data_IF_598647946819
#
_entry.id   IF_598647946819
#
_cell.length_a   1.000
_cell.length_b   1.000
_cell.length_c   1.000
_cell.angle_alpha   90.00
_cell.angle_beta   90.00
_cell.angle_gamma   90.00
#
_symmetry.space_group_name_H-M   'P 1'
#
loop_
_entity.id
_entity.type
_entity.pdbx_description
1 polymer ?
#
# COMPACT_ATOMS: atom_id res chain seq x y z
N UNK A 1 -9.92 -18.68 -10.69
CA UNK A 1 -10.54 -18.34 -9.79
C UNK A 1 -10.62 -18.81 -8.37
N UNK A 2 -11.74 -19.69 -7.98
CA UNK A 2 -11.41 -20.32 -6.64
C UNK A 2 -10.44 -20.73 -6.41
N UNK A 3 -9.61 -22.00 -7.30
CA UNK A 3 -8.58 -21.86 -6.27
C UNK A 3 -7.31 -21.48 -5.91
N UNK A 4 -7.53 -19.63 -6.28
CA UNK A 4 -6.82 -18.81 -6.49
C UNK A 4 -6.72 -18.35 -4.68
N UNK A 5 -8.40 -18.04 -4.60
CA UNK A 5 -9.27 -17.44 -3.63
C UNK A 5 -8.45 -18.51 -2.11
N UNK A 6 -9.00 -20.01 -2.41
CA UNK A 6 -8.84 -21.11 -1.57
C UNK A 6 -7.12 -20.58 -0.93
N UNK A 7 -6.25 -20.88 -1.80
CA UNK A 7 -4.95 -20.86 -1.43
C UNK A 7 -4.48 -19.33 -0.80
N UNK A 8 -5.35 -18.00 -0.93
CA UNK A 8 -5.11 -17.09 -0.32
C UNK A 8 -5.88 -17.60 1.52
N UNK A 9 -6.86 -17.90 1.17
CA UNK A 9 -7.53 -18.35 2.48
C UNK A 9 -6.80 -19.66 3.79
N UNK A 10 -6.72 -20.54 2.60
CA UNK A 10 -5.63 -21.02 3.79
C UNK A 10 -4.22 -21.95 3.42
N UNK A 11 -3.12 -21.13 3.96
CA UNK A 11 -2.20 -21.87 3.57
C UNK A 11 -1.96 -23.41 4.63
N UNK A 12 -1.75 -24.67 4.17
CA UNK A 12 -1.27 -26.16 4.90
C UNK A 12 -0.03 -25.50 5.32
N UNK A 13 -0.01 -26.03 6.56
CA UNK A 13 0.84 -26.82 7.29
C UNK A 13 0.45 -26.79 8.86
N UNK A 14 -0.05 -27.57 9.40
CA UNK A 14 0.09 -28.78 10.24
C UNK A 14 -0.76 -28.31 11.37
N UNK A 15 -1.58 -29.68 11.23
CA UNK A 15 -2.02 -30.34 12.79
C UNK A 15 -2.81 -31.90 11.59
N UNK A 16 -2.10 -33.10 12.01
CA UNK A 16 -3.07 -34.15 12.12
C UNK A 16 -4.56 -34.05 12.54
N UNK A 17 -5.35 -34.74 11.88
CA UNK A 17 -6.52 -34.92 12.66
C UNK A 17 -7.35 -36.17 11.35
N UNK A 18 -7.42 -37.18 12.12
CA UNK A 18 -8.15 -37.93 11.35
C UNK A 18 -9.90 -38.10 11.54
N UNK A 19 -9.95 -38.15 10.31
CA UNK A 19 -11.49 -38.54 10.47
C UNK A 19 -12.22 -39.47 11.23
N UNK A 20 -13.34 -39.42 11.33
CA UNK A 20 -14.39 -40.37 11.25
C UNK A 20 -15.68 -39.18 11.05
N UNK A 21 -16.38 -40.46 9.65
CA UNK A 21 -17.75 -39.83 8.88
C UNK A 21 -18.77 -40.41 10.17
N UNK A 22 -19.74 -40.57 10.38
CA UNK A 22 -20.73 -41.50 10.16
C UNK A 22 -22.67 -40.66 10.41
N UNK A 23 -23.27 -41.01 9.08
CA UNK A 23 -24.47 -40.61 9.51
C UNK A 23 -25.70 -40.10 10.32
N UNK A 24 -26.70 -39.75 9.43
CA UNK A 24 -28.15 -39.60 9.34
C UNK A 24 -28.75 -40.11 10.70
N UNK A 25 -29.63 -38.53 11.18
CA UNK A 25 -31.04 -39.06 11.52
C UNK A 25 -32.28 -37.80 11.54
N UNK A 26 -33.27 -37.45 11.08
CA UNK A 26 -34.05 -36.45 11.29
C UNK A 26 -35.44 -37.83 11.80
N UNK A 27 -36.10 -37.18 13.32
CA UNK A 27 -36.98 -36.61 12.82
C UNK A 27 -37.98 -35.73 14.15
N UNK A 28 -38.42 -34.65 13.32
CA UNK A 28 -40.43 -34.25 13.50
C UNK A 28 -40.65 -33.65 15.12
N UNK A 29 -41.33 -32.76 14.65
CA UNK A 29 -42.52 -32.30 15.74
C UNK A 29 -42.65 -31.95 17.10
N UNK A 30 -43.16 -30.35 17.53
CA UNK A 30 -43.39 -30.16 18.73
C UNK A 30 -43.54 -28.23 18.95
N UNK A 31 -45.06 -27.68 18.33
CA UNK A 31 -45.61 -26.80 18.56
C UNK A 31 -45.40 -26.24 19.98
N UNK A 32 -45.55 -24.67 19.91
CA UNK A 32 -46.86 -23.61 20.25
C UNK A 32 -46.24 -22.52 20.38
N UNK A 33 -48.06 -21.93 20.73
CA UNK A 33 -48.01 -20.41 20.22
C UNK A 33 -48.45 -19.79 21.42
N UNK A 34 -48.32 -18.49 21.52
CA UNK A 34 -49.04 -17.29 22.42
C UNK A 34 -47.82 -16.15 22.13
N UNK A 35 -48.52 -14.62 21.52
CA UNK A 35 -50.30 -14.22 21.77
C UNK A 35 -49.64 -12.66 21.96
N UNK A 36 -50.69 -11.69 20.96
CA UNK A 36 -50.18 -10.20 21.12
C UNK A 36 -49.34 -9.76 20.08
N UNK A 37 -49.38 -8.37 20.06
CA UNK A 37 -51.22 -7.50 19.63
C UNK A 37 -50.68 -6.29 18.65
N UNK A 38 -50.82 -5.57 17.56
CA UNK A 38 -50.81 -4.50 16.87
C UNK A 38 -51.03 -3.36 18.22
N UNK A 39 -50.13 -2.28 17.86
CA UNK A 39 -50.17 -0.62 17.74
C UNK A 39 -49.60 -0.28 16.64
N UNK A 40 -50.20 0.27 15.68
CA UNK A 40 -49.17 1.61 14.62
C UNK A 40 -49.94 2.56 15.02
N UNK A 41 -49.10 3.40 14.97
CA UNK A 41 -49.48 4.90 15.18
C UNK A 41 -49.04 5.84 14.82
N UNK A 42 -48.75 6.37 13.09
CA UNK A 42 -48.69 6.85 12.31
C UNK A 42 -48.40 8.58 13.19
N UNK A 43 -47.02 9.31 13.56
CA UNK A 43 -47.03 10.49 13.73
C UNK A 43 -46.01 11.30 12.62
N UNK A 44 -46.92 11.99 12.11
CA UNK A 44 -46.18 13.28 11.42
C UNK A 44 -44.92 13.74 11.94
N UNK A 45 -43.84 14.03 11.33
CA UNK A 45 -42.84 15.24 11.38
C UNK A 45 -43.34 16.51 10.70
N UNK A 46 -43.36 17.42 10.59
CA UNK A 46 -43.45 19.00 10.49
C UNK A 46 -42.03 19.49 10.14
N UNK A 47 -41.71 19.29 8.44
CA UNK A 47 -40.78 20.44 8.13
C UNK A 47 -40.22 21.66 8.57
N UNK A 48 -39.71 21.56 9.47
CA UNK A 48 -38.97 23.19 10.16
C UNK A 48 -38.00 23.12 9.35
N UNK A 49 -37.90 24.49 8.31
CA UNK A 49 -36.97 24.43 7.87
C UNK A 49 -35.41 24.78 9.00
N UNK A 50 -34.39 24.31 9.04
CA UNK A 50 -33.17 25.02 9.53
C UNK A 50 -32.02 25.13 8.45
N UNK A 51 -31.80 26.85 8.32
CA UNK A 51 -30.56 26.79 7.52
C UNK A 51 -29.53 25.94 7.16
N UNK A 52 -29.10 24.93 6.54
CA UNK A 52 -28.22 24.84 6.32
C UNK A 52 -26.98 25.86 6.04
N UNK A 53 -25.64 26.36 7.23
CA UNK A 53 -24.76 26.88 7.09
C UNK A 53 -23.79 26.48 6.28
N UNK A 54 -23.85 26.64 4.95
CA UNK A 54 -22.69 26.28 3.68
C UNK A 54 -21.06 26.13 4.74
N UNK A 55 -20.86 24.99 5.04
CA UNK A 55 -19.41 24.86 5.28
C UNK A 55 -18.41 24.26 3.66
N UNK A 56 -18.68 25.38 2.94
CA UNK A 56 -17.71 25.27 1.56
C UNK A 56 -16.65 26.33 1.79
N UNK A 57 -15.66 26.25 2.44
CA UNK A 57 -14.67 26.65 2.02
C UNK A 57 -13.30 25.85 2.79
N UNK A 58 -12.88 24.71 2.32
CA UNK A 58 -11.30 24.41 2.81
C UNK A 58 -10.57 24.45 1.42
N UNK A 59 -9.63 25.37 1.41
CA UNK A 59 -8.73 26.30 0.81
C UNK A 59 -7.99 24.90 0.10
N UNK A 60 -8.15 24.69 -0.99
CA UNK A 60 -6.96 24.53 -2.03
C UNK A 60 -5.35 24.99 -1.52
N UNK A 61 -4.67 25.11 -0.29
CA UNK A 61 -3.53 25.30 -0.07
C UNK A 61 -2.96 25.18 -1.95
N UNK A 62 -2.00 26.42 -2.16
CA UNK A 62 -1.26 26.67 -3.20
C UNK A 62 -0.03 25.22 -2.71
N UNK A 63 0.34 24.11 -3.70
CA UNK A 63 0.79 23.48 -3.47
C UNK A 63 2.53 23.54 -2.76
N UNK A 64 2.71 22.65 -1.75
CA UNK A 64 3.91 22.89 -0.57
C UNK A 64 4.81 22.88 -1.60
N UNK A 65 6.41 23.56 -1.14
CA UNK A 65 7.62 22.90 -1.19
C UNK A 65 7.83 21.90 -1.67
N UNK A 66 6.85 20.79 -0.61
CA UNK A 66 7.36 19.30 -0.48
C UNK A 66 6.53 19.02 -2.05
N UNK A 67 5.38 19.50 -2.13
CA UNK A 67 4.31 18.57 -3.34
C UNK A 67 4.76 19.13 -4.54
N UNK A 68 5.74 20.30 -4.65
CA UNK A 68 6.14 20.66 -6.11
C UNK A 68 7.25 19.60 -6.20
N UNK A 69 8.32 19.85 -5.65
CA UNK A 69 9.53 18.38 -5.49
C UNK A 69 9.16 17.08 -6.42
N UNK A 70 7.94 16.46 -5.39
CA UNK A 70 7.54 15.35 -6.05
C UNK A 70 6.34 15.00 -6.82
N UNK A 71 6.00 16.21 -7.09
CA UNK A 71 5.49 16.43 -9.03
C UNK A 71 6.60 16.47 -10.05
N UNK A 72 7.59 16.79 -9.57
CA UNK A 72 8.75 16.56 -10.89
C UNK A 72 8.90 15.44 -11.16
N UNK A 73 9.05 14.82 -10.07
CA UNK A 73 9.51 13.32 -10.73
C UNK A 73 8.27 12.78 -10.81
N UNK A 74 6.96 12.86 -10.75
CA UNK A 74 5.80 12.23 -11.28
C UNK A 74 5.97 12.23 -12.73
N UNK A 75 6.42 14.18 -13.37
CA UNK A 75 6.33 14.23 -14.58
C UNK A 75 7.58 13.29 -15.08
N UNK A 76 8.66 13.64 -14.76
CA UNK A 76 9.76 12.74 -15.41
C UNK A 76 9.41 10.84 -15.51
N UNK A 77 8.71 10.16 -14.16
CA UNK A 77 8.12 9.10 -14.40
C UNK A 77 6.71 8.56 -15.55
N UNK A 78 6.32 10.34 -15.91
CA UNK A 78 5.40 9.84 -17.14
C UNK A 78 5.78 9.78 -18.10
N UNK A 79 7.06 11.02 -18.20
CA UNK A 79 7.71 10.84 -19.57
C UNK A 79 8.06 9.56 -20.03
N UNK A 80 8.59 8.25 -18.90
CA UNK A 80 9.65 7.38 -19.79
C UNK A 80 8.15 6.41 -20.04
N UNK A 81 7.37 6.79 -19.43
CA UNK A 81 6.02 5.43 -19.75
C UNK A 81 5.74 5.57 -21.38
N UNK A 82 5.64 7.11 -21.73
CA UNK A 82 4.88 7.51 -22.98
C UNK A 82 6.67 7.26 -23.92
N UNK A 83 7.69 7.68 -23.99
CA UNK A 83 8.60 7.52 -24.59
C UNK A 83 8.46 5.80 -24.91
N UNK A 84 8.72 4.85 -23.93
CA UNK A 84 8.59 3.44 -24.04
C UNK A 84 7.22 3.02 -25.20
N UNK A 85 5.78 3.83 -24.66
CA UNK A 85 4.91 3.30 -25.09
C UNK A 85 5.30 3.49 -26.92
N UNK A 86 5.96 5.00 -27.40
CA UNK A 86 6.26 4.85 -28.69
C UNK A 86 7.41 4.26 -29.59
N UNK A 87 8.58 4.08 -28.63
CA UNK A 87 9.03 2.55 -29.11
C UNK A 87 8.71 1.44 -29.23
N UNK A 88 8.01 0.98 -28.07
CA UNK A 88 6.92 -0.74 -28.65
C UNK A 88 5.98 -0.53 -30.16
N UNK A 89 5.43 0.73 -30.42
CA UNK A 89 4.55 1.27 -31.40
C UNK A 89 5.33 0.76 -32.89
N UNK A 90 6.65 1.28 -32.53
CA UNK A 90 7.58 1.55 -33.63
C UNK A 90 8.58 -0.11 -33.95
N UNK A 91 9.02 -0.81 -33.13
CA UNK A 91 9.19 -2.53 -33.05
C UNK A 91 8.17 -3.32 -33.02
N UNK A 92 6.46 -3.14 -33.18
CA UNK A 92 5.81 -3.87 -33.78
C UNK A 92 5.61 -3.70 -35.48
N UNK A 93 6.42 -2.55 -35.53
CA UNK A 93 6.14 -2.43 -37.33
C UNK A 93 7.72 -3.16 -38.02
N UNK A 94 8.83 -3.54 -36.98
CA UNK A 94 9.96 -3.73 -37.40
C UNK A 94 10.29 -5.23 -36.21
N UNK A 95 9.86 -6.68 -36.85
CA UNK A 95 10.24 -7.49 -36.15
C UNK A 95 11.60 -8.33 -36.22
N UNK A 96 11.98 -9.00 -34.94
CA UNK A 96 13.03 -9.83 -35.16
C UNK A 96 13.57 -9.81 -33.58
N UNK A 97 13.70 -11.02 -33.16
CA UNK A 97 14.49 -12.30 -32.80
C UNK A 97 14.09 -12.36 -31.69
N UNK A 98 13.74 -13.67 -31.23
CA UNK A 98 14.37 -14.46 -29.45
C UNK A 98 15.34 -15.79 -29.42
N UNK A 99 15.89 -15.76 -29.56
CA UNK A 99 16.27 -16.86 -29.01
C UNK A 99 18.20 -17.11 -27.54
N UNK A 100 17.60 -17.09 -26.94
CA UNK A 100 18.72 -16.95 -25.16
C UNK A 100 18.12 -17.83 -24.22
N UNK A 101 18.62 -19.30 -24.34
CA UNK A 101 19.60 -19.93 -23.07
C UNK A 101 18.42 -19.99 -22.14
N UNK A 102 18.02 -21.29 -22.01
CA UNK A 102 17.67 -22.04 -20.81
C UNK A 102 18.16 -21.82 -19.66
N UNK A 103 19.26 -21.74 -19.49
CA UNK A 103 19.86 -21.28 -17.83
C UNK A 103 19.85 -20.35 -17.53
N UNK A 104 19.53 -19.48 -18.15
CA UNK A 104 19.60 -17.64 -18.15
C UNK A 104 17.81 -17.67 -17.61
N UNK A 105 17.55 -18.31 -17.66
CA UNK A 105 15.95 -18.44 -17.52
C UNK A 105 15.31 -18.94 -15.61
N UNK A 106 16.33 -20.29 -15.37
CA UNK A 106 16.31 -21.06 -14.63
C UNK A 106 16.93 -19.83 -13.09
N UNK A 107 17.58 -19.35 -13.30
CA UNK A 107 18.85 -18.74 -12.81
C UNK A 107 17.50 -17.33 -11.99
N UNK A 108 17.08 -16.73 -13.38
CA UNK A 108 16.46 -15.65 -13.27
C UNK A 108 14.80 -15.94 -12.49
N UNK A 109 14.46 -17.15 -12.73
CA UNK A 109 13.15 -18.00 -11.50
C UNK A 109 13.60 -17.60 -10.48
N UNK A 110 14.95 -18.06 -9.89
CA UNK A 110 14.65 -18.74 -9.11
C UNK A 110 15.33 -17.26 -8.05
N UNK A 111 16.02 -16.33 -8.91
CA UNK A 111 15.76 -14.90 -8.33
C UNK A 111 14.66 -14.34 -7.78
N UNK A 112 13.23 -14.74 -8.85
CA UNK A 112 12.18 -13.83 -8.59
C UNK A 112 11.51 -14.97 -7.45
N UNK A 113 11.88 -15.98 -7.26
CA UNK A 113 11.19 -16.65 -6.51
C UNK A 113 11.26 -16.49 -5.12
N UNK A 114 13.08 -16.07 -5.17
CA UNK A 114 13.74 -15.53 -3.68
C UNK A 114 13.10 -14.29 -3.02
N UNK A 115 12.59 -13.33 -4.08
CA UNK A 115 11.95 -12.14 -4.04
C UNK A 115 10.46 -12.37 -3.35
N UNK A 116 9.82 -13.26 -3.92
CA UNK A 116 8.78 -13.64 -3.51
C UNK A 116 8.51 -14.31 -2.34
N UNK A 117 9.70 -14.92 -1.43
CA UNK A 117 9.84 -16.10 -0.50
C UNK A 117 9.89 -14.48 0.72
N UNK A 118 10.57 -13.23 0.37
CA UNK A 118 10.97 -12.00 0.67
C UNK A 118 9.30 -11.98 1.34
N UNK A 119 8.82 -11.54 0.15
CA UNK A 119 7.59 -10.52 0.22
C UNK A 119 6.43 -11.48 1.13
N UNK A 120 6.89 -12.74 0.99
CA UNK A 120 5.46 -13.66 1.61
C UNK A 120 6.02 -13.67 3.31
N UNK A 121 7.10 -13.81 3.67
CA UNK A 121 8.07 -13.71 5.08
C UNK A 121 7.28 -12.15 5.97
N UNK A 122 8.04 -11.51 5.22
CA UNK A 122 7.80 -9.90 6.08
C UNK A 122 6.89 -9.37 5.55
N UNK A 123 5.81 -9.16 4.21
CA UNK A 123 4.51 -8.57 3.71
C UNK A 123 3.32 -9.21 3.59
N UNK A 124 3.01 -10.23 4.31
CA UNK A 124 1.90 -11.18 4.56
C UNK A 124 0.48 -10.56 4.01
N UNK A 125 0.31 -9.69 4.04
CA UNK A 125 -0.89 -8.88 3.79
C UNK A 125 -0.97 -8.26 2.47
N UNK A 126 0.44 -7.50 1.96
CA UNK A 126 0.55 -7.43 0.47
C UNK A 126 0.81 -8.24 -0.15
N UNK A 127 1.65 -9.67 0.10
CA UNK A 127 1.89 -10.98 -0.47
C UNK A 127 0.80 -11.48 -0.75
N UNK A 128 -0.17 -11.63 -0.46
CA UNK A 128 -1.49 -12.43 -0.38
C UNK A 128 -2.37 -11.54 -1.69
N UNK A 129 -2.32 -9.98 -1.78
CA UNK A 129 -2.63 -9.48 -3.03
C UNK A 129 -1.85 -9.60 -4.21
N UNK A 130 -1.02 -9.82 -3.75
CA UNK A 130 0.07 -10.10 -5.43
C UNK A 130 -0.38 -11.05 -5.63
N UNK A 131 -0.79 -12.30 -5.30
CA UNK A 131 -1.38 -13.61 -5.51
C UNK A 131 -2.93 -13.33 -6.42
N UNK A 132 -3.45 -12.41 -6.46
CA UNK A 132 -4.24 -11.78 -7.64
C UNK A 132 -4.07 -11.12 -8.84
N UNK A 133 -2.60 -11.14 -8.86
CA UNK A 133 -2.05 -10.34 -10.23
C UNK A 133 -1.50 -11.61 -11.07
N UNK A 134 -1.45 -11.14 -12.08
CA UNK A 134 -0.66 -12.27 -13.21
C UNK A 134 0.60 -12.69 -12.68
N UNK A 135 0.96 -13.97 -13.32
CA UNK A 135 2.71 -14.01 -12.86
C UNK A 135 3.80 -13.49 -13.22
N UNK A 136 3.33 -12.74 -14.37
CA UNK A 136 4.82 -11.75 -14.74
C UNK A 136 4.32 -10.68 -13.63
N UNK A 137 3.39 -9.88 -13.66
CA UNK A 137 3.27 -8.89 -12.64
C UNK A 137 3.98 -9.04 -11.32
N UNK A 138 2.98 -10.24 -11.10
CA UNK A 138 3.35 -10.82 -9.55
C UNK A 138 4.60 -11.27 -9.68
N UNK A 139 6.03 -11.28 -10.39
CA UNK A 139 7.11 -11.70 -10.27
C UNK A 139 7.71 -9.93 -10.16
N UNK A 140 7.34 -9.07 -11.22
CA UNK A 140 8.23 -7.46 -11.08
C UNK A 140 7.69 -6.78 -10.14
N UNK A 141 6.66 -7.24 -9.59
CA UNK A 141 6.06 -6.17 -8.21
C UNK A 141 7.03 -7.45 -7.15
N UNK A 142 7.32 -8.64 -6.98
CA UNK A 142 8.39 -8.60 -6.18
C UNK A 142 9.92 -8.55 -6.48
N UNK A 143 10.29 -8.55 -7.99
CA UNK A 143 11.66 -7.69 -7.54
C UNK A 143 11.69 -6.75 -7.38
N UNK A 144 10.46 -5.38 -7.68
CA UNK A 144 10.52 -3.94 -6.88
C UNK A 144 10.11 -4.10 -5.40
N UNK A 145 9.11 -5.05 -4.96
CA UNK A 145 9.12 -4.98 -3.69
C UNK A 145 10.06 -5.63 -2.96
N UNK A 146 10.96 -6.70 -3.22
CA UNK A 146 11.85 -8.12 -2.38
C UNK A 146 13.06 -7.19 -2.09
N UNK A 147 13.35 -6.11 -3.11
CA UNK A 147 14.83 -5.23 -2.86
C UNK A 147 14.38 -4.50 -1.69
N UNK A 148 13.43 -3.92 -1.35
CA UNK A 148 12.80 -2.46 -0.69
C UNK A 148 11.91 -3.01 0.98
N UNK A 149 11.50 -3.87 0.54
CA UNK A 149 10.39 -4.91 1.60
C UNK A 149 11.62 -4.89 2.94
N UNK A 150 13.01 -5.71 2.54
CA UNK A 150 13.98 -6.28 3.26
C UNK A 150 14.00 -4.67 4.29
N UNK A 151 14.51 -3.68 3.46
CA UNK A 151 14.32 -2.20 4.45
C UNK A 151 12.86 -1.58 5.10
N UNK A 152 12.25 -1.81 4.24
CA UNK A 152 10.85 -1.50 5.53
C UNK A 152 10.39 -2.04 6.58
N UNK A 153 10.99 -3.54 6.89
CA UNK A 153 10.93 -4.19 7.66
C UNK A 153 12.04 -3.81 8.78
N UNK A 154 12.99 -3.26 8.55
CA UNK A 154 13.48 -3.10 9.36
C UNK A 154 13.57 -1.57 10.24
N UNK A 155 12.28 -0.90 9.87
CA UNK A 155 11.69 -0.01 10.37
C UNK A 155 10.52 -0.27 11.55
N UNK A 156 10.27 0.78 12.39
CA UNK A 156 9.84 0.45 13.22
C UNK A 156 8.52 0.92 13.38
N UNK A 157 7.88 0.88 12.09
CA UNK A 157 6.44 0.44 11.88
C UNK A 157 5.80 -0.90 11.44
N UNK A 158 6.73 -1.96 12.06
CA UNK A 158 6.30 -2.78 11.88
C UNK A 158 7.29 -4.28 12.52
N UNK A 159 6.37 -5.37 13.26
CA UNK A 159 7.33 -5.99 14.43
C UNK A 159 8.16 -7.25 13.62
N UNK A 160 9.22 -7.08 13.04
CA UNK A 160 9.46 -8.38 13.29
C UNK A 160 11.54 -8.22 13.95
N UNK A 161 11.59 -9.10 15.21
CA UNK A 161 12.89 -9.15 15.77
C UNK A 161 13.96 -9.23 14.79
N UNK A 162 15.22 -8.35 15.53
CA UNK A 162 16.14 -7.89 14.93
C UNK A 162 17.27 -9.53 14.76
N UNK A 163 16.70 -10.10 15.07
CA UNK A 163 18.02 -11.59 15.12
C UNK A 163 16.98 -12.39 13.66
N UNK A 164 16.33 -11.91 13.37
CA UNK A 164 15.87 -12.79 11.89
C UNK A 164 16.64 -12.20 10.40
N UNK A 165 17.27 -10.75 10.52
CA UNK A 165 17.59 -10.23 9.63
C UNK A 165 18.89 -10.49 9.12
N UNK A 166 19.63 -11.06 9.81
CA UNK A 166 21.26 -11.50 10.18
C UNK A 166 21.88 -12.55 8.59
N UNK A 167 20.72 -13.13 7.83
CA UNK A 167 21.04 -14.10 6.82
C UNK A 167 20.84 -13.39 5.48
N UNK A 168 19.81 -11.84 5.66
CA UNK A 168 19.51 -11.48 4.20
C UNK A 168 20.17 -10.38 3.77
N UNK A 169 20.82 -9.72 5.04
CA UNK A 169 21.54 -8.57 4.92
C UNK A 169 22.68 -9.08 4.43
N UNK A 170 23.07 -9.82 2.95
CA UNK A 170 24.43 -10.32 2.30
C UNK A 170 25.44 -8.76 1.88
N UNK A 171 25.55 -7.86 2.98
CA UNK A 171 26.09 -7.15 3.43
C UNK A 171 27.64 -7.29 4.12
N UNK A 172 27.30 -8.48 4.70
CA UNK A 172 29.29 -9.19 5.28
C UNK A 172 29.30 -10.32 5.45
N UNK A 173 29.10 -10.88 4.16
CA UNK A 173 30.42 -12.05 4.15
C UNK A 173 31.23 -11.96 3.21
N UNK A 174 32.13 -11.64 3.50
CA UNK A 174 33.05 -11.89 4.37
C UNK A 174 34.24 -11.34 4.77
N UNK A 175 34.55 -10.24 4.78
CA UNK A 175 35.55 -9.37 5.33
C UNK A 175 35.94 -8.79 6.80
N UNK A 176 34.62 -8.72 7.60
CA UNK A 176 34.53 -7.85 9.07
C UNK A 176 33.67 -8.67 10.24
N UNK A 177 34.43 -10.49 9.93
CA UNK A 177 33.99 -10.94 11.40
C UNK A 177 34.92 -10.61 12.48
N UNK A 178 35.05 -9.77 13.08
CA UNK A 178 35.78 -9.20 14.18
C UNK A 178 34.79 -7.93 14.82
N UNK A 179 34.39 -8.99 16.07
CA UNK A 179 34.00 -7.77 17.18
C UNK A 179 32.47 -8.17 17.42
N UNK A 180 31.60 -9.01 17.87
CA UNK A 180 30.47 -8.86 19.07
C UNK A 180 29.55 -9.42 18.93
N UNK A 181 28.73 -10.05 19.56
CA UNK A 181 27.37 -10.58 19.87
C UNK A 181 26.07 -9.59 19.35
N UNK A 182 26.68 -8.70 18.52
CA UNK A 182 25.66 -7.26 18.66
C UNK A 182 25.44 -6.25 17.53
N UNK A 183 25.74 -7.17 16.55
CA UNK A 183 25.82 -6.15 15.38
C UNK A 183 24.69 -6.01 14.10
N UNK A 184 23.83 -5.11 14.76
CA UNK A 184 22.18 -4.99 14.89
C UNK A 184 21.72 -3.34 14.48
N UNK A 185 22.54 -2.91 14.10
CA UNK A 185 21.39 -1.63 13.14
C UNK A 185 21.96 -1.17 11.66
N UNK A 186 21.03 -0.52 11.19
CA UNK A 186 21.19 -0.16 9.64
C UNK A 186 21.61 1.02 9.80
N UNK A 187 23.00 1.13 9.42
CA UNK A 187 24.15 2.19 9.94
C UNK A 187 23.94 3.67 8.39
N UNK A 188 24.31 4.87 8.61
CA UNK A 188 24.53 5.57 7.18
C UNK A 188 25.05 4.97 6.38
N UNK A 189 26.04 4.41 6.40
CA UNK A 189 27.42 3.48 5.46
C UNK A 189 26.74 2.51 5.03
N UNK A 190 25.53 1.94 5.20
CA UNK A 190 25.22 0.54 5.07
C UNK A 190 24.47 1.01 3.96
N UNK A 191 23.19 2.31 4.00
CA UNK A 191 22.34 2.90 3.05
C UNK A 191 23.56 3.20 2.22
N UNK A 192 24.07 4.14 2.16
CA UNK A 192 25.46 4.53 0.97
C UNK A 192 25.96 3.36 0.23
N UNK A 193 26.22 2.11 0.78
CA UNK A 193 26.41 0.65 0.02
C UNK A 193 25.27 0.46 -0.85
N UNK A 194 23.90 0.66 -0.05
CA UNK A 194 22.85 0.24 -1.22
C UNK A 194 22.59 1.38 -1.95
N UNK A 195 22.82 2.64 -2.26
CA UNK A 195 22.47 3.27 -3.37
C UNK A 195 23.49 3.33 -4.17
N UNK A 196 24.70 3.25 -3.88
CA UNK A 196 25.86 2.38 -4.80
C UNK A 196 25.60 1.43 -5.13
N UNK A 197 25.09 0.36 -4.84
CA UNK A 197 24.62 -1.26 -5.95
C UNK A 197 22.99 -0.69 -6.78
N UNK A 198 22.75 0.19 -5.89
CA UNK A 198 21.50 0.69 -6.80
C UNK A 198 21.79 1.06 -8.18
N UNK A 199 22.81 2.30 -8.02
CA UNK A 199 23.75 3.19 -9.22
C UNK A 199 24.22 1.53 -10.43
N UNK A 200 25.37 0.83 -9.52
CA UNK A 200 25.69 -0.08 -10.52
C UNK A 200 24.28 -1.29 -11.01
N UNK A 201 23.67 -1.42 -10.56
CA UNK A 201 22.26 -2.19 -11.22
C UNK A 201 21.84 -1.28 -12.25
N UNK A 202 21.32 0.05 -12.21
CA UNK A 202 20.76 0.21 -13.07
C UNK A 202 21.82 1.13 -14.50
N UNK A 203 23.24 0.75 -14.07
CA UNK A 203 24.07 0.70 -15.04
C UNK A 203 24.46 -1.00 -15.92
N UNK A 204 23.59 -2.04 -15.06
CA UNK A 204 23.46 -2.64 -16.22
C UNK A 204 24.89 -3.84 -15.26
N UNK A 205 25.37 -3.53 -13.85
CA UNK A 205 26.28 -4.37 -13.08
C UNK A 205 25.43 -4.98 -11.72
N UNK A 206 24.60 -5.64 -11.97
CA UNK A 206 24.15 -6.66 -11.02
C UNK A 206 25.14 -7.42 -9.58
N UNK A 207 24.84 -7.26 -8.42
CA UNK A 207 25.54 -7.85 -7.36
C UNK A 207 25.27 -9.31 -6.92
N UNK A 208 24.12 -9.28 -6.89
CA UNK A 208 23.52 -10.62 -6.52
C UNK A 208 22.30 -11.22 -6.80
N UNK A 209 21.50 -12.03 -6.41
CA UNK A 209 20.10 -12.38 -6.98
C UNK A 209 19.10 -11.38 -7.23
N UNK A 210 18.85 -10.87 -6.31
CA UNK A 210 18.02 -9.66 -5.75
C UNK A 210 18.21 -8.51 -6.84
N UNK A 211 19.42 -8.19 -6.94
CA UNK A 211 19.37 -7.11 -8.30
C UNK A 211 19.42 -7.62 -9.52
N UNK A 212 19.54 -9.05 -9.94
CA UNK A 212 19.16 -9.73 -11.25
C UNK A 212 18.12 -9.77 -11.55
N UNK A 213 16.67 -9.93 -10.20
CA UNK A 213 15.58 -10.31 -10.35
C UNK A 213 15.17 -8.51 -11.10
N UNK A 214 15.74 -7.43 -10.10
CA UNK A 214 15.57 -5.72 -10.21
C UNK A 214 15.96 -5.83 -11.60
N UNK A 215 17.18 -6.00 -11.76
CA UNK A 215 17.75 -5.28 -12.86
C UNK A 215 16.69 -5.91 -14.14
N UNK A 216 16.57 -7.27 -14.43
CA UNK A 216 15.54 -8.08 -15.73
C UNK A 216 13.78 -7.05 -15.43
N UNK A 217 13.44 -6.98 -14.26
CA UNK A 217 12.47 -6.03 -13.98
C UNK A 217 12.50 -4.70 -14.90
N UNK A 218 13.58 -3.70 -14.40
CA UNK A 218 13.42 -2.45 -15.03
C UNK A 218 14.05 -2.22 -16.17
N UNK A 219 14.56 -3.32 -16.68
CA UNK A 219 14.92 -3.59 -18.63
C UNK A 219 13.13 -4.05 -18.56
N UNK A 220 12.62 -4.39 -18.91
CA UNK A 220 11.52 -4.84 -19.23
C UNK A 220 10.21 -3.62 -18.77
N UNK A 221 10.35 -2.79 -17.96
CA UNK A 221 8.99 -1.89 -17.55
C UNK A 221 10.11 -0.49 -17.23
N UNK A 222 9.33 0.51 -18.04
CA UNK A 222 9.90 2.41 -17.75
C UNK A 222 10.22 2.67 -16.52
N UNK A 223 10.72 2.42 -15.79
CA UNK A 223 10.97 2.79 -14.22
C UNK A 223 12.08 3.51 -14.15
N UNK A 224 12.21 4.80 -13.70
CA UNK A 224 13.39 5.65 -14.03
C UNK A 224 13.96 5.58 -11.94
N UNK A 225 15.21 5.77 -12.01
CA UNK A 225 15.99 5.35 -10.98
C UNK A 225 15.52 6.14 -9.40
N UNK A 226 15.28 7.31 -9.84
CA UNK A 226 14.62 8.27 -8.97
C UNK A 226 13.80 8.02 -7.59
N UNK A 227 12.54 6.95 -8.02
CA UNK A 227 11.90 7.24 -6.69
C UNK A 227 12.81 5.82 -5.96
N UNK A 228 13.54 5.30 -6.01
CA UNK A 228 14.21 4.11 -5.71
C UNK A 228 15.28 4.89 -4.76
N UNK A 229 15.99 6.18 -5.24
CA UNK A 229 16.93 7.12 -4.21
C UNK A 229 15.88 7.94 -3.27
N UNK A 230 15.17 7.97 -3.52
CA UNK A 230 13.92 8.97 -2.52
C UNK A 230 13.05 7.78 -2.13
N UNK A 231 13.37 6.99 -2.01
CA UNK A 231 12.71 5.41 -0.84
C UNK A 231 14.05 5.76 0.20
N UNK A 232 15.58 5.60 -0.19
CA UNK A 232 16.94 5.37 -0.03
C UNK A 232 16.73 6.65 1.03
N UNK A 233 16.00 8.00 0.50
CA UNK A 233 16.53 8.99 1.35
C UNK A 233 15.23 8.98 2.48
N UNK A 234 14.22 8.72 2.04
CA UNK A 234 12.89 8.13 2.93
C UNK A 234 13.85 7.49 4.18
N UNK A 235 14.65 6.29 4.45
CA UNK A 235 15.18 5.51 4.92
C UNK A 235 16.53 6.50 5.95
N UNK A 236 16.72 7.31 5.15
CA UNK A 236 18.19 7.93 5.94
C UNK A 236 17.80 9.06 7.21
N UNK A 237 15.35 9.54 6.42
CA UNK A 237 15.70 10.14 7.43
C UNK A 237 14.71 9.36 8.82
N UNK A 238 14.74 8.51 8.74
CA UNK A 238 14.21 7.32 9.93
C UNK A 238 15.09 7.28 10.56
N UNK A 239 16.74 7.53 9.92
CA UNK A 239 17.88 7.12 11.18
C UNK A 239 17.27 8.17 12.03
N UNK A 240 17.38 9.55 11.75
CA UNK A 240 17.57 10.65 12.79
C UNK A 240 16.28 11.33 13.21
N UNK A 241 15.04 11.32 12.41
CA UNK A 241 13.71 12.33 12.38
C UNK A 241 12.62 11.46 13.27
N UNK A 242 12.63 12.06 14.34
CA UNK A 242 11.05 11.64 14.78
C UNK A 242 9.89 12.52 15.23
N UNK A 243 10.16 13.87 14.73
CA UNK A 243 9.01 14.93 14.63
C UNK A 243 8.66 15.63 12.81
N UNK A 244 7.58 15.83 12.98
CA UNK A 244 7.69 16.40 12.07
C UNK A 244 6.67 18.13 12.30
N UNK A 245 7.23 19.23 11.58
CA UNK A 245 6.68 20.54 11.99
C UNK A 245 5.42 20.49 11.59
N UNK A 246 5.05 20.15 10.32
CA UNK A 246 3.47 20.53 9.52
C UNK A 246 3.54 19.52 8.88
N UNK A 247 2.56 19.56 7.89
CA UNK A 247 1.92 18.11 7.01
C UNK A 247 3.25 18.31 5.94
N UNK A 248 3.36 19.28 5.37
CA UNK A 248 4.44 19.34 3.95
C UNK A 248 5.87 18.53 4.56
N UNK A 249 6.07 18.40 5.61
CA UNK A 249 7.24 17.75 6.04
C UNK A 249 6.70 15.83 6.19
N UNK A 250 5.27 16.09 6.71
CA UNK A 250 5.10 14.25 6.58
C UNK A 250 4.69 13.92 5.58
N UNK A 251 4.03 14.88 4.93
CA UNK A 251 3.92 14.25 3.15
C UNK A 251 4.62 13.84 2.91
N UNK A 252 6.18 14.58 2.77
CA UNK A 252 7.47 14.40 2.45
C UNK A 252 8.24 12.96 2.42
N UNK A 253 7.87 12.51 3.94
CA UNK A 253 7.95 11.97 3.82
C UNK A 253 7.13 10.06 3.92
N UNK A 254 5.98 10.42 3.48
CA UNK A 254 5.17 9.83 3.36
C UNK A 254 5.70 9.85 1.80
N UNK A 255 5.93 10.26 1.03
CA UNK A 255 6.18 10.13 -0.69
C UNK A 255 7.62 9.45 -0.79
N UNK A 256 7.97 9.94 0.51
CA UNK A 256 9.22 8.62 0.23
C UNK A 256 9.33 7.01 0.86
N UNK A 257 8.77 7.24 1.53
CA UNK A 257 8.54 5.65 2.20
C UNK A 257 7.54 4.87 1.45
N UNK A 258 6.89 5.75 0.75
CA UNK A 258 5.47 4.66 0.60
C UNK A 258 4.46 5.37 -1.35
N UNK A 259 4.78 7.02 -1.91
CA UNK A 259 4.23 7.32 -2.63
C UNK A 259 5.69 6.71 -3.96
N UNK A 260 6.76 7.03 -3.62
CA UNK A 260 7.33 6.22 -4.17
C UNK A 260 7.40 4.81 -5.00
N UNK A 261 6.87 4.21 -3.92
CA UNK A 261 6.03 2.55 -4.36
C UNK A 261 5.40 2.66 -5.33
N UNK A 262 4.67 3.60 -5.35
CA UNK A 262 2.91 3.67 -6.19
C UNK A 262 3.49 4.22 -7.27
N UNK A 263 5.11 5.18 -7.51
CA UNK A 263 5.30 5.37 -8.71
C UNK A 263 6.01 4.23 -9.47
N UNK A 264 6.96 3.32 -8.89
CA UNK A 264 7.45 2.16 -9.11
C UNK A 264 6.73 1.36 -9.71
N UNK A 265 5.45 1.06 -9.34
CA UNK A 265 4.60 0.06 -9.49
C UNK A 265 3.38 0.67 -10.54
N UNK A 266 3.38 1.71 -11.24
CA UNK A 266 2.44 2.07 -12.49
C UNK A 266 3.07 1.46 -13.19
N UNK A 267 4.53 1.63 -14.12
CA UNK A 267 4.34 1.18 -14.86
C UNK A 267 4.46 -0.97 -15.20
N UNK A 268 4.41 -1.28 -14.13
CA UNK A 268 4.06 -2.49 -13.72
C UNK A 268 2.71 -2.84 -13.81
N UNK A 269 1.66 -2.33 -12.99
CA UNK A 269 -0.03 -2.44 -13.09
C UNK A 269 0.14 -2.17 -14.71
N UNK A 270 0.22 -1.50 -15.21
CA UNK A 270 0.28 -0.75 -16.90
C UNK A 270 -1.18 -0.45 -16.52
N UNK A 271 -0.82 0.74 -17.94
CA UNK A 271 -2.29 2.35 -18.06
C UNK A 271 -2.67 1.09 -18.96
N UNK A 272 -4.57 1.13 -18.85
CA UNK A 272 -5.12 0.32 -20.33
C UNK A 272 -5.39 1.33 -21.41
N UNK A 273 -5.22 0.77 -22.30
CA UNK A 273 -4.71 0.91 -23.73
C UNK A 273 -6.34 1.85 -23.72
N UNK A 274 -7.09 1.52 -23.37
CA UNK A 274 -8.67 2.75 -23.64
C UNK A 274 -8.76 3.93 -22.73
N UNK A 275 -7.61 3.84 -21.85
CA UNK A 275 -7.69 4.71 -20.97
C UNK A 275 -8.15 6.13 -21.57
N UNK A 276 -8.23 7.41 -20.84
CA UNK A 276 -8.40 8.58 -21.45
C UNK A 276 -7.82 9.70 -20.42
N UNK A 277 -7.01 9.13 -19.42
CA UNK A 277 -6.35 9.96 -17.85
C UNK A 277 -4.88 9.97 -18.60
N UNK A 278 -4.58 10.95 -18.63
CA UNK A 278 -3.18 11.18 -18.53
C UNK A 278 -2.27 10.49 -18.02
N UNK A 279 -0.89 10.25 -18.52
CA UNK A 279 -0.29 9.05 -17.82
C UNK A 279 -0.19 9.76 -16.57
N UNK A 280 0.49 11.02 -16.35
CA UNK A 280 0.20 11.66 -15.14
C UNK A 280 -0.39 11.65 -14.30
N UNK A 281 -1.81 11.72 -14.90
CA UNK A 281 -2.91 11.69 -13.56
C UNK A 281 -3.03 10.37 -13.11
N UNK A 282 -2.81 9.03 -13.42
CA UNK A 282 -2.38 7.68 -13.35
C UNK A 282 -1.37 7.98 -12.10
N UNK A 283 0.00 8.50 -12.29
CA UNK A 283 1.04 8.21 -11.50
C UNK A 283 0.52 9.53 -9.78
N UNK A 284 -0.02 10.44 -10.60
CA UNK A 284 -0.80 11.01 -8.88
C UNK A 284 -1.63 10.13 -8.53
N UNK A 285 -2.61 9.69 -8.91
CA UNK A 285 -3.12 8.46 -8.37
C UNK A 285 -2.88 7.71 -7.60
N UNK A 286 -1.65 6.91 -7.89
CA UNK A 286 -0.69 6.21 -7.48
C UNK A 286 0.18 6.58 -6.46
N UNK A 287 0.67 7.66 -6.12
CA UNK A 287 1.29 8.37 -5.49
C UNK A 287 -0.18 8.38 -4.45
N UNK A 288 -0.80 9.12 -4.45
CA UNK A 288 -1.96 9.41 -3.91
C UNK A 288 -2.64 8.25 -3.13
N UNK A 289 -2.21 6.92 -3.70
CA UNK A 289 -2.48 5.83 -2.58
C UNK A 289 -1.22 5.58 -1.79
N UNK A 290 -0.48 5.72 -2.34
CA UNK A 290 1.16 5.56 -1.12
C UNK A 290 0.90 6.18 0.07
N UNK A 291 0.75 7.26 -0.28
CA UNK A 291 0.70 8.44 0.68
C UNK A 291 -0.87 8.26 1.93
N UNK A 292 -2.00 7.63 1.11
CA UNK A 292 -3.39 7.57 1.88
C UNK A 292 -2.10 5.98 2.93
N UNK A 293 -2.20 4.91 2.33
CA UNK A 293 -1.66 4.17 2.95
C UNK A 293 -0.61 4.47 4.29
N UNK A 294 0.35 4.98 4.02
CA UNK A 294 1.10 5.28 4.80
C UNK A 294 1.02 6.52 6.26
N UNK A 295 0.06 7.53 5.28
CA UNK A 295 -0.84 7.73 6.63
C UNK A 295 -2.17 6.79 7.33
N UNK A 296 -2.92 6.09 7.10
CA UNK A 296 -3.43 5.06 7.60
C UNK A 296 -2.59 4.27 8.40
N UNK A 297 -1.33 3.91 8.10
CA UNK A 297 -0.26 3.17 8.99
C UNK A 297 0.25 4.27 9.99
N UNK A 298 0.70 4.88 9.79
CA UNK A 298 1.02 6.36 11.21
C UNK A 298 -0.67 6.41 12.30
N UNK A 299 -1.58 6.50 11.40
CA UNK A 299 -2.51 6.84 12.52
C UNK A 299 -3.26 5.46 13.01
N UNK A 300 -3.30 4.33 12.64
CA UNK A 300 -2.82 3.03 13.32
C UNK A 300 -2.10 2.55 14.32
N UNK A 301 -0.76 2.89 13.99
CA UNK A 301 0.64 3.00 14.94
C UNK A 301 0.90 3.38 16.20
N UNK A 302 -0.17 4.82 15.88
CA UNK A 302 0.13 5.87 17.31
C UNK A 302 1.29 5.62 18.49
N UNK A 303 0.42 4.72 19.69
CA UNK A 303 1.00 3.95 20.51
C UNK A 303 2.57 3.15 20.32
N UNK A 304 2.31 2.51 19.22
CA UNK A 304 3.73 1.86 18.72
C UNK A 304 4.65 2.53 18.46
N UNK A 305 4.36 3.71 17.85
CA UNK A 305 5.53 4.50 17.44
C UNK A 305 6.01 5.72 18.68
N UNK A 306 4.90 5.81 19.38
CA UNK A 306 5.09 6.38 20.65
C UNK A 306 6.18 6.37 21.90
N UNK A 307 5.49 4.23 21.99
CA UNK A 307 6.76 3.80 22.84
C UNK A 307 8.14 3.49 22.06
N UNK A 308 8.33 3.90 20.93
CA UNK A 308 9.38 4.33 20.50
C UNK A 308 10.60 5.40 20.11
N UNK A 309 9.85 6.68 21.05
CA UNK A 309 10.14 7.87 21.34
C UNK A 309 9.88 8.95 19.30
N UNK A 310 8.87 8.52 19.13
CA UNK A 310 8.23 8.50 17.51
C UNK A 310 7.12 9.30 17.77
N UNK A 311 6.90 10.38 16.69
CA UNK A 311 5.22 11.10 16.43
C UNK A 311 5.06 11.61 15.56
N UNK A 312 4.80 10.86 14.10
CA UNK A 312 5.17 11.21 13.01
C UNK A 312 3.88 13.00 12.59
N UNK A 313 2.93 12.63 13.50
CA UNK A 313 1.73 13.36 13.30
C UNK A 313 2.62 15.43 13.56
N UNK A 314 1.60 15.86 12.59
CA UNK A 314 1.94 17.17 12.23
C UNK A 314 2.10 17.72 13.49
N UNK A 315 3.18 18.54 14.12
CA UNK A 315 3.54 19.24 15.53
C UNK A 315 2.54 20.23 15.55
N UNK A 316 2.40 21.73 14.36
CA UNK A 316 1.66 22.47 14.20
C UNK A 316 -0.28 22.23 14.59
N UNK A 317 -0.17 21.04 14.02
CA UNK A 317 -1.60 20.29 13.95
C UNK A 317 -2.10 19.90 15.40
N UNK A 318 -0.66 19.41 16.16
CA UNK A 318 -1.41 19.00 17.27
C UNK A 318 -1.26 20.42 18.43
N UNK A 319 -0.52 20.81 17.96
CA UNK A 319 -0.59 22.41 19.01
C UNK A 319 -1.97 23.23 18.92
N UNK A 320 -2.71 23.37 17.74
CA UNK A 320 -3.69 24.07 17.43
C UNK A 320 -4.48 22.97 17.95
N UNK A 321 -4.94 21.72 17.93
CA UNK A 321 -5.69 20.85 18.71
C UNK A 321 -5.57 21.02 20.13
N UNK A 322 -4.21 21.36 20.60
CA UNK A 322 -4.01 21.73 22.36
C UNK A 322 -3.81 20.52 22.89
N UNK A 323 -3.13 19.17 21.91
CA UNK A 323 -2.52 18.31 22.83
C UNK A 323 -0.58 18.42 22.24
N UNK A 324 0.28 17.91 23.04
CA UNK A 324 1.74 18.29 23.81
C UNK A 324 2.56 16.52 23.19
N UNK A 325 3.31 16.79 22.95
CA UNK A 325 3.86 15.24 22.82
C UNK A 325 3.82 14.05 24.18
N UNK A 326 3.87 14.83 25.33
CA UNK A 326 3.59 14.12 26.66
C UNK A 326 2.31 13.70 26.91
N UNK A 327 1.15 14.31 26.36
CA UNK A 327 -0.33 13.46 26.22
C UNK A 327 -0.68 12.36 24.94
N UNK A 328 1.09 12.33 24.33
CA UNK A 328 0.40 11.07 22.95
C UNK A 328 1.69 10.25 23.94
N UNK A 329 2.17 10.53 24.80
CA UNK A 329 3.34 9.58 25.09
C UNK A 329 2.07 8.98 26.58
N UNK A 330 1.48 9.78 27.15
CA UNK A 330 0.69 9.11 28.06
C UNK A 330 -0.39 8.33 27.49
N UNK A 331 -0.69 8.52 26.24
CA UNK A 331 -1.58 7.71 25.83
C UNK A 331 -3.16 7.65 26.21
N UNK A 332 -3.61 8.77 26.50
CA UNK A 332 -4.68 8.86 26.77
C UNK A 332 -5.96 9.02 25.58
N UNK A 333 -6.73 8.64 25.50
CA UNK A 333 -7.89 8.83 24.66
C UNK A 333 -9.02 10.31 25.29
N UNK A 334 -8.56 11.29 24.60
CA UNK A 334 -9.22 12.88 25.00
C UNK A 334 -10.36 13.00 23.81
N UNK A 335 -11.39 13.78 24.22
CA UNK A 335 -11.92 14.42 23.17
C UNK A 335 -11.57 15.45 22.41
N UNK A 336 -10.39 15.75 22.43
CA UNK A 336 -9.27 16.51 21.65
C UNK A 336 -8.82 15.64 20.89
N UNK A 337 -8.30 14.42 21.32
CA UNK A 337 -7.79 13.87 20.45
C UNK A 337 -8.53 12.64 19.63
N UNK A 338 -9.77 12.47 20.18
CA UNK A 338 -10.89 12.08 19.14
C UNK A 338 -11.05 12.78 17.95
N UNK A 339 -11.15 14.35 17.97
CA UNK A 339 -11.21 15.73 17.49
C UNK A 339 -10.16 15.83 16.37
N UNK A 340 -9.08 15.70 16.92
CA UNK A 340 -7.69 15.61 15.63
C UNK A 340 -7.48 14.43 15.00
N UNK A 341 -7.76 13.21 15.35
CA UNK A 341 -7.71 11.78 14.84
C UNK A 341 -9.23 12.28 14.02
N UNK A 342 -10.52 12.31 14.24
CA UNK A 342 -11.09 12.68 12.47
C UNK A 342 -10.73 13.59 11.37
N UNK A 343 -9.89 14.96 11.79
CA UNK A 343 -9.17 15.11 11.33
C UNK A 343 -8.15 15.22 10.07
N UNK A 344 -7.48 14.28 10.84
CA UNK A 344 -6.50 13.51 10.49
C UNK A 344 -6.96 11.98 9.17
N UNK A 345 -8.02 11.42 9.70
CA UNK A 345 -8.73 10.68 8.93
C UNK A 345 -8.81 10.72 7.72
N UNK A 346 -10.25 11.91 7.89
CA UNK A 346 -10.68 12.55 6.60
C UNK A 346 -9.37 13.11 5.57
N UNK A 347 -8.53 13.30 6.34
CA UNK A 347 -7.26 13.54 4.75
C UNK A 347 -6.69 12.38 4.59
N UNK A 348 -6.65 11.11 5.26
CA UNK A 348 -6.52 9.97 4.34
C UNK A 348 -7.36 9.39 3.49
N UNK A 349 -8.84 9.70 4.01
CA UNK A 349 -9.46 9.33 3.08
C UNK A 349 -9.55 10.61 1.53
N UNK A 350 -9.61 11.29 1.82
CA UNK A 350 -8.87 12.45 0.66
C UNK A 350 -8.24 11.59 -0.62
N UNK A 351 -6.93 11.40 0.06
CA UNK A 351 -6.29 10.70 -0.88
C UNK A 351 -6.37 9.46 -1.22
N UNK A 352 -7.10 8.38 -0.65
CA UNK A 352 -7.66 7.46 -1.18
C UNK A 352 -8.90 7.91 -2.52
N UNK A 353 -10.19 8.79 -2.10
CA UNK A 353 -10.65 8.90 -3.27
C UNK A 353 -10.08 9.88 -4.08
N UNK A 354 -8.77 10.14 -4.44
CA UNK A 354 -7.99 10.57 -5.37
C UNK A 354 -7.44 9.75 -5.82
N UNK A 355 -7.06 7.93 -5.34
CA UNK A 355 -5.92 7.19 -5.30
C UNK A 355 -7.73 6.08 -6.67
N UNK A 356 -8.27 6.36 -6.43
CA UNK A 356 -9.43 5.59 -6.21
C UNK A 356 -9.70 6.18 -8.27
N UNK A 357 -9.84 7.26 -8.97
CA UNK A 357 -9.77 7.73 -10.06
C UNK A 357 -8.78 7.18 -11.03
N UNK A 358 -8.08 6.93 -10.74
CA UNK A 358 -6.24 5.64 -11.21
C UNK A 358 -7.07 4.92 -11.44
N UNK A 359 -6.97 3.89 -10.07
CA UNK A 359 -7.25 2.44 -10.17
C UNK A 359 -7.96 2.30 -11.42
N UNK A 360 -8.98 2.95 -11.88
CA UNK A 360 -10.03 2.63 -13.32
C UNK A 360 -9.83 2.37 -14.53
N UNK A 361 -8.16 3.58 -14.59
CA UNK A 361 -7.50 3.49 -15.82
C UNK A 361 -6.14 2.85 -15.83
N UNK A 362 -6.05 1.62 -14.85
CA UNK A 362 -4.79 0.72 -14.66
C UNK A 362 -5.62 0.03 -15.88
N UNK A 363 -4.93 -1.10 -16.40
CA UNK A 363 -5.15 -2.49 -17.04
C UNK A 363 -6.20 -3.22 -16.32
N UNK A 364 -6.61 -3.72 -16.63
CA UNK A 364 -7.80 -4.47 -16.67
C UNK A 364 -7.07 -5.63 -15.29
N UNK A 365 -6.59 -6.62 -15.85
CA UNK A 365 -5.59 -7.39 -15.03
C UNK A 365 -5.19 -6.96 -13.72
N UNK A 366 -4.82 -5.47 -13.42
CA UNK A 366 -4.52 -4.76 -12.07
C UNK A 366 -5.26 -4.25 -11.34
N UNK A 367 -6.52 -4.12 -11.49
CA UNK A 367 -7.73 -3.34 -11.01
C UNK A 367 -8.06 -3.92 -9.60
N UNK A 368 -8.14 -5.53 -10.22
CA UNK A 368 -8.60 -6.25 -9.02
C UNK A 368 -7.67 -6.32 -7.91
N UNK A 369 -6.84 -6.88 -8.04
CA UNK A 369 -5.90 -6.35 -6.75
C UNK A 369 -5.44 -5.59 -6.03
N UNK A 370 -5.59 -3.88 -6.90
CA UNK A 370 -5.13 -2.70 -6.40
C UNK A 370 -6.28 -2.43 -5.66
N UNK A 371 -7.71 -2.63 -5.93
CA UNK A 371 -9.16 -2.07 -5.13
C UNK A 371 -9.18 -3.09 -4.50
N UNK A 372 -8.71 -4.07 -3.96
CA UNK A 372 -8.76 -5.16 -3.30
C UNK A 372 -7.67 -4.67 -1.45
N UNK A 373 -6.64 -4.57 -2.35
CA UNK A 373 -5.40 -3.49 -1.86
C UNK A 373 -6.05 -1.92 -0.83
N UNK A 374 -6.69 -1.57 -1.98
CA UNK A 374 -7.64 0.30 -1.78
C UNK A 374 -8.11 -0.34 -0.38
N UNK A 375 -9.28 -1.19 -0.37
CA UNK A 375 -11.01 -1.53 0.26
C UNK A 375 -10.20 -1.87 1.60
N UNK A 376 -9.14 -2.52 1.65
CA UNK A 376 -8.83 -3.56 3.02
C UNK A 376 -7.91 -1.96 3.86
N UNK A 377 -7.03 -1.21 2.99
CA UNK A 377 -6.77 -0.06 3.68
C UNK A 377 -7.51 0.94 4.22
N UNK A 378 -8.48 1.50 3.50
CA UNK A 378 -9.71 2.55 3.95
C UNK A 378 -10.10 1.76 5.11
N UNK A 379 -10.60 0.29 5.00
CA UNK A 379 -11.58 0.03 6.11
C UNK A 379 -10.33 -0.45 7.68
N UNK A 380 -9.22 -0.24 7.51
CA UNK A 380 -8.46 0.18 9.09
C UNK A 380 -8.91 1.75 9.51
N UNK A 381 -9.02 2.50 8.76
CA UNK A 381 -9.47 3.43 9.33
C UNK A 381 -10.64 3.67 9.36
N UNK A 382 -11.45 2.88 9.56
CA UNK A 382 -13.05 2.81 9.98
C UNK A 382 -13.12 1.86 11.05
N UNK A 383 -11.82 0.85 11.13
CA UNK A 383 -11.63 0.12 12.42
C UNK A 383 -11.29 0.73 14.00
N UNK A 384 -10.51 2.25 13.49
CA UNK A 384 -9.69 2.93 13.97
C UNK A 384 -11.20 3.67 14.90
N UNK A 385 -11.62 4.26 14.08
CA UNK A 385 -13.27 4.81 14.54
C UNK A 385 -14.48 3.85 15.14
N UNK A 386 -14.48 2.67 14.81
CA UNK A 386 -15.42 1.51 15.61
C UNK A 386 -14.24 1.46 17.18
N UNK A 387 -12.82 1.85 17.20
CA UNK A 387 -12.06 1.63 18.47
C UNK A 387 -12.32 2.79 19.21
N UNK A 388 -13.25 4.03 18.94
CA UNK A 388 -13.23 5.05 19.46
C UNK A 388 -12.33 5.60 19.65
N UNK A 389 -10.94 5.42 18.26
CA UNK A 389 -9.70 6.26 18.24
C UNK A 389 -8.90 5.88 19.31
N UNK A 390 -9.09 4.95 19.74
CA UNK A 390 -7.90 4.18 20.46
C UNK A 390 -7.01 3.57 19.70
N UNK A 391 -5.87 4.21 19.53
CA UNK A 391 -4.66 3.38 18.48
C UNK A 391 -3.66 3.73 19.43
N UNK A 392 -3.79 4.33 20.76
CA UNK A 392 -2.61 3.97 21.36
C UNK A 392 -2.38 2.95 22.07
N UNK A 393 -3.52 2.04 22.76
CA UNK A 393 -3.07 0.76 23.31
C UNK A 393 -4.14 -0.32 22.68
N UNK A 394 -4.93 -0.17 21.53
CA UNK A 394 -5.55 -0.59 20.51
C UNK A 394 -5.00 -0.50 19.06
N UNK A 395 -4.29 -2.06 18.36
CA UNK A 395 -4.38 -1.59 17.02
C UNK A 395 -4.94 -1.99 15.83
N UNK A 396 -5.96 -1.39 15.37
CA UNK A 396 -7.05 -1.32 14.40
C UNK A 396 -6.17 -2.43 13.43
N UNK A 397 -7.25 -3.32 13.09
CA UNK A 397 -7.33 -4.19 11.78
C UNK A 397 -8.13 -4.81 11.23
N UNK A 398 -8.24 -5.51 10.10
CA UNK A 398 -9.43 -6.03 9.17
C UNK A 398 -9.48 -7.39 9.67
N UNK A 399 -10.14 -7.82 10.12
CA UNK A 399 -10.32 -9.25 10.10
C UNK A 399 -10.65 -10.01 9.24
N UNK A 400 -10.03 -11.38 9.28
CA UNK A 400 -10.11 -12.32 8.10
C UNK A 400 -12.11 -12.62 7.18
N UNK A 401 -13.20 -12.25 8.01
CA UNK A 401 -14.53 -12.08 7.50
C UNK A 401 -14.27 -10.79 6.64
N UNK A 402 -14.39 -9.81 6.98
CA UNK A 402 -14.26 -8.58 6.41
C UNK A 402 -13.56 -8.75 5.53
N UNK A 403 -11.99 -8.94 5.22
CA UNK A 403 -10.95 -9.31 4.05
C UNK A 403 -11.42 -10.03 2.91
N UNK A 404 -12.24 -11.63 3.49
CA UNK A 404 -12.55 -11.94 2.32
C UNK A 404 -14.09 -11.53 1.59
N UNK A 405 -15.41 -10.78 2.66
CA UNK A 405 -15.95 -9.88 2.33
C UNK A 405 -15.87 -8.88 1.15
N UNK A 406 -14.60 -8.38 1.15
CA UNK A 406 -14.38 -7.24 0.30
C UNK A 406 -13.34 -7.90 -0.99
N UNK A 407 -13.00 -8.76 -1.45
CA UNK A 407 -12.58 -9.45 -2.51
C UNK A 407 -13.94 -9.44 -3.74
N UNK A 408 -14.89 -9.82 -3.54
CA UNK A 408 -15.87 -9.93 -4.13
C UNK A 408 -16.63 -7.96 -4.40
N UNK A 409 -16.53 -7.48 -3.48
CA UNK A 409 -16.83 -5.85 -3.58
C UNK A 409 -15.55 -5.40 -4.35
N UNK A 410 -14.32 -5.90 -4.13
CA UNK A 410 -13.22 -4.94 -5.35
C UNK A 410 -13.34 -5.84 -6.40
N UNK A 411 -13.89 -6.69 -6.74
CA UNK A 411 -13.74 -7.67 -8.17
C UNK A 411 -15.04 -7.00 -8.71
N UNK A 412 -16.06 -6.51 -8.24
CA UNK A 412 -17.66 -6.04 -8.99
C UNK A 412 -16.88 -4.39 -9.88
N UNK A 413 -16.41 -3.76 -8.53
CA UNK A 413 -15.41 -2.52 -9.09
C UNK A 413 -14.33 -2.65 -9.74
N UNK A 414 -13.43 -3.43 -9.58
CA UNK A 414 -12.34 -3.37 -11.11
C UNK A 414 -13.28 -3.69 -12.26
N UNK A 415 -14.52 -4.68 -12.46
CA UNK A 415 -15.43 -4.61 -13.67
C UNK A 415 -16.09 -3.51 -14.38
N UNK A 416 -16.21 -2.18 -13.48
CA UNK A 416 -17.11 -1.09 -13.38
C UNK A 416 -16.02 -0.53 -14.36
N UNK A 417 -15.81 -0.08 -15.46
CA UNK A 417 -14.89 0.53 -16.58
C UNK A 417 -15.93 0.53 -17.84
N UNK A 418 -16.30 2.27 -18.18
CA UNK A 418 -17.10 1.94 -19.38
C UNK A 418 -18.09 2.24 -19.27
N UNK A 419 -19.23 3.06 -18.37
CA UNK A 419 -20.58 3.50 -18.39
C UNK A 419 -20.49 4.80 -17.94
N UNK A 420 -19.60 6.12 -17.61
CA UNK A 420 -19.84 7.42 -17.51
C UNK A 420 -19.97 8.47 -18.71
N UNK A 421 -21.34 8.21 -19.44
CA UNK A 421 -21.29 8.86 -20.61
C UNK A 421 -22.02 8.32 -21.91
N UNK A 422 -23.34 7.81 -21.62
CA UNK A 422 -24.62 7.68 -22.24
C UNK A 422 -25.47 8.45 -22.30
N UNK A 423 -25.83 9.79 -21.63
CA UNK A 423 -26.95 10.76 -21.96
C UNK A 423 -26.51 11.77 -22.62
N UNK A 424 -26.32 11.89 -23.49
CA UNK A 424 -26.65 12.98 -24.71
C UNK A 424 -28.00 13.62 -24.48
N UNK A 425 -28.55 14.29 -24.11
CA UNK A 425 -30.06 14.75 -24.31
C UNK A 425 -30.29 14.89 -25.72
N UNK A 426 -31.08 14.24 -26.27
CA UNK A 426 -31.27 14.21 -28.10
C UNK A 426 -31.87 16.17 -28.08
N UNK A 427 -31.23 16.37 -29.10
CA UNK A 427 -31.30 17.71 -29.75
C UNK A 427 -32.77 17.40 -30.47
N UNK A 428 -34.03 18.14 -29.94
CA UNK A 428 -35.18 18.24 -30.58
C UNK A 428 -35.73 19.76 -30.05
#
# INVERSE_FOLDING_TARGET
MAGALLRVICPAENASFTAPTLFSSVPKNGSQVRGYSTVCSRLKFSTGVFAAASLSSVVANPPGSSEKKVYEVVLKQAALVKEQKKEKILDVITGNDQAESMTRGDLLNGAYNRCGEVCAEYAKTFYLGTLLMTPERRRAVWAIYGVYALAFFNMPVHFVPLHFYAPYLGFQRTDELVDGPNASHITPKALDRWEQKLNDLFEGRPYDMYDAALSDTVSKYPVDIQPFKDMIKGMRMDLKKSRYKDFDELYLYCYYVAGTVGLMSVPVMGIAPESKASTESVYNAALALGIANQLTNILRDVGEDARRGRIYLPQDELAQAGLSDEDIFKGKVTDKWRSFMKGQIKRARMFFDEAEKGVAELSAASRWPVWASLLLYKQILDSIEVNDYDNFTKRAYVGKAKKFASLPIAYGRALMHGSSKLAEPARS
#
